data_IF_270348033897
#
_entry.id   IF_270348033897
#
_cell.length_a   1.000
_cell.length_b   1.000
_cell.length_c   1.000
_cell.angle_alpha   90.00
_cell.angle_beta   90.00
_cell.angle_gamma   90.00
#
_symmetry.space_group_name_H-M   'P 1'
#
loop_
_entity.id
_entity.type
_entity.pdbx_description
1 polymer ?
#
# COMPACT_ATOMS: atom_id res chain seq x y z
N UNK A 1 -2.24 -3.37 -16.53
CA UNK A 1 -0.81 -4.31 -16.27
C UNK A 1 -1.03 -5.06 -15.08
N UNK A 2 -0.98 -4.52 -13.85
CA UNK A 2 -0.45 -5.06 -12.60
C UNK A 2 -1.42 -6.17 -12.31
N UNK A 3 -2.87 -5.74 -12.07
CA UNK A 3 -3.79 -6.56 -11.94
C UNK A 3 -3.80 -7.94 -13.29
N UNK A 4 -3.40 -7.72 -14.62
CA UNK A 4 -3.48 -9.14 -15.56
C UNK A 4 -1.61 -9.89 -15.39
N UNK A 5 -1.28 -9.15 -15.06
CA UNK A 5 0.32 -9.79 -14.60
C UNK A 5 1.44 -10.33 -13.54
N UNK A 6 1.03 -9.31 -12.81
CA UNK A 6 1.14 -9.72 -11.19
C UNK A 6 0.42 -9.96 -9.89
N UNK A 7 -0.98 -9.81 -9.52
CA UNK A 7 -1.40 -9.81 -8.90
C UNK A 7 -3.46 -9.72 -9.39
N UNK A 8 -4.06 -10.89 -9.46
CA UNK A 8 -4.70 -10.71 -9.80
C UNK A 8 -6.04 -10.12 -8.80
N UNK A 9 -7.04 -9.26 -9.34
CA UNK A 9 -8.16 -8.59 -8.64
C UNK A 9 -8.82 -9.75 -7.21
N UNK A 10 -9.06 -10.99 -7.57
CA UNK A 10 -10.05 -11.64 -6.78
C UNK A 10 -8.78 -12.15 -5.64
N UNK A 11 -7.51 -12.75 -6.06
CA UNK A 11 -6.60 -12.80 -4.74
C UNK A 11 -5.99 -10.92 -3.92
N UNK A 12 -5.73 -10.40 -4.57
CA UNK A 12 -5.37 -9.11 -3.80
C UNK A 12 -6.52 -8.77 -3.06
N UNK A 13 -7.79 -8.70 -3.65
CA UNK A 13 -8.90 -8.01 -3.16
C UNK A 13 -9.24 -9.06 -1.64
N UNK A 14 -9.08 -10.26 -1.81
CA UNK A 14 -9.67 -11.15 -0.70
C UNK A 14 -8.17 -10.98 0.29
N UNK A 15 -7.05 -10.76 -0.11
CA UNK A 15 -5.66 -10.41 1.03
C UNK A 15 -5.93 -9.71 1.31
N UNK A 16 -6.05 -8.37 1.03
CA UNK A 16 -6.94 -7.39 1.53
C UNK A 16 -7.83 -7.31 2.46
N UNK A 17 -8.86 -7.77 2.67
CA UNK A 17 -10.07 -7.60 2.89
C UNK A 17 -10.01 -8.30 4.17
N UNK A 18 -9.00 -9.33 4.21
CA UNK A 18 -8.71 -10.57 5.44
C UNK A 18 -7.59 -9.17 6.66
N UNK A 19 -6.63 -8.22 5.33
CA UNK A 19 -5.86 -7.58 6.33
C UNK A 19 -6.40 -6.85 7.20
N UNK A 20 -7.31 -5.69 6.19
CA UNK A 20 -8.37 -4.73 6.85
C UNK A 20 -9.36 -5.21 7.38
N UNK A 21 -9.70 -6.24 7.59
CA UNK A 21 -10.88 -6.51 8.50
C UNK A 21 -11.17 -6.08 9.85
N UNK A 22 -12.32 -5.42 10.17
CA UNK A 22 -12.97 -5.09 11.37
C UNK A 22 -12.52 -5.67 12.68
N UNK A 23 -12.12 -7.58 12.52
CA UNK A 23 -11.10 -7.47 13.80
C UNK A 23 -9.91 -7.14 14.16
N UNK A 24 -9.44 -6.54 13.32
CA UNK A 24 -7.74 -5.60 13.36
C UNK A 24 -8.01 -4.21 13.46
N UNK A 25 -9.57 -3.42 13.34
CA UNK A 25 -9.51 -2.00 13.19
C UNK A 25 -9.00 -1.84 14.67
N UNK A 26 -8.94 -2.24 16.22
CA UNK A 26 -8.75 -1.29 16.82
C UNK A 26 -7.25 -0.85 17.02
N UNK A 27 -6.34 -1.98 16.75
CA UNK A 27 -4.57 -1.91 15.80
C UNK A 27 -4.35 -1.08 15.03
N UNK A 28 -5.70 -1.18 14.12
CA UNK A 28 -5.14 -0.01 12.99
C UNK A 28 -5.33 1.27 13.58
N UNK A 29 -6.60 1.50 14.47
CA UNK A 29 -7.00 3.02 14.66
C UNK A 29 -5.75 3.71 15.78
N UNK A 30 -5.79 2.38 16.29
CA UNK A 30 -4.44 2.93 17.26
C UNK A 30 -3.15 3.29 16.78
N UNK A 31 -2.82 2.90 15.84
CA UNK A 31 -1.51 2.89 14.77
C UNK A 31 -1.55 4.05 14.04
N UNK A 32 -2.75 4.77 13.10
CA UNK A 32 -2.79 5.58 12.31
C UNK A 32 -3.69 7.11 13.09
N UNK A 33 -3.82 6.95 14.06
CA UNK A 33 -4.24 8.05 15.04
C UNK A 33 -4.69 8.89 13.86
N UNK A 34 -6.17 8.64 13.41
CA UNK A 34 -6.42 9.72 12.40
C UNK A 34 -7.74 10.90 13.17
N UNK A 35 -7.70 11.64 12.60
CA UNK A 35 -8.36 12.96 13.20
C UNK A 35 -9.80 12.24 12.75
N UNK A 36 -11.19 13.10 13.20
CA UNK A 36 -12.18 12.65 12.86
C UNK A 36 -12.05 13.93 11.41
N UNK A 37 -12.93 13.50 10.48
CA UNK A 37 -13.31 14.21 9.47
C UNK A 37 -12.02 14.61 8.41
N UNK A 38 -10.53 13.42 8.57
CA UNK A 38 -9.80 13.32 7.81
C UNK A 38 -9.48 13.65 6.81
N UNK A 39 -8.71 14.09 5.64
CA UNK A 39 -8.68 13.92 4.13
C UNK A 39 -7.81 13.46 3.95
N UNK A 40 -7.90 11.62 3.55
CA UNK A 40 -7.18 10.57 3.37
C UNK A 40 -6.95 10.49 1.96
N UNK A 41 -5.89 10.33 1.86
CA UNK A 41 -5.33 9.79 0.57
C UNK A 41 -4.70 8.55 0.35
N UNK A 42 -5.29 7.14 -0.33
CA UNK A 42 -4.59 5.77 -0.03
C UNK A 42 -3.67 6.13 -1.54
N UNK A 43 -2.46 5.73 -1.73
CA UNK A 43 -1.66 6.16 -2.60
C UNK A 43 -1.49 4.51 -3.06
N UNK A 44 -1.85 3.95 -4.73
CA UNK A 44 -1.61 2.33 -4.76
C UNK A 44 -3.02 1.54 -4.44
N UNK A 45 -4.15 2.07 -4.24
CA UNK A 45 -5.12 1.60 -3.80
C UNK A 45 -5.79 0.13 -4.09
N UNK A 46 -5.27 0.23 -5.26
CA UNK A 46 -5.77 -1.56 -5.37
C UNK A 46 -6.96 -1.36 -6.09
N UNK A 47 -7.84 -2.55 -5.30
CA UNK A 47 -9.17 -2.94 -5.33
C UNK A 47 -9.91 -1.73 -3.90
N UNK A 48 -9.25 -1.15 -3.63
CA UNK A 48 -9.95 -0.11 -2.56
C UNK A 48 -10.31 -1.25 -1.34
N UNK A 49 -9.87 -1.86 -0.58
CA UNK A 49 -10.02 -2.38 0.77
C UNK A 49 -9.66 -1.89 1.50
N UNK A 50 -8.85 -0.69 1.86
CA UNK A 50 -7.99 -0.05 2.79
C UNK A 50 -9.09 1.13 2.64
N UNK A 51 -9.00 1.56 1.82
CA UNK A 51 -10.09 2.55 1.40
C UNK A 51 -11.54 2.59 2.01
N UNK A 52 -12.28 1.39 1.90
CA UNK A 52 -13.01 0.74 2.56
C UNK A 52 -13.19 0.48 3.88
N UNK A 53 -11.88 -0.08 4.44
CA UNK A 53 -12.08 -0.19 5.46
C UNK A 53 -11.93 1.34 6.74
N UNK A 54 -11.15 2.22 6.08
CA UNK A 54 -10.92 3.21 6.59
C UNK A 54 -12.53 4.23 6.48
N UNK A 55 -13.42 4.11 5.33
CA UNK A 55 -14.89 5.07 5.43
C UNK A 55 -15.61 4.09 6.64
N UNK A 56 -15.42 3.15 7.22
CA UNK A 56 -15.72 2.14 7.67
C UNK A 56 -15.80 2.75 9.48
N UNK A 57 -14.05 2.97 9.52
CA UNK A 57 -13.49 2.87 10.85
C UNK A 57 -13.59 4.75 11.03
N UNK A 58 -13.73 5.17 10.49
CA UNK A 58 -14.00 6.68 10.43
C UNK A 58 -15.00 7.44 9.35
N UNK A 59 -16.15 7.12 10.10
CA UNK A 59 -17.02 7.53 8.96
C UNK A 59 -17.32 8.91 8.51
N UNK A 60 -16.95 10.20 9.26
CA UNK A 60 -16.66 11.05 8.39
C UNK A 60 -15.52 11.74 8.18
N UNK A 61 -14.44 10.85 8.15
CA UNK A 61 -13.41 10.97 6.88
C UNK A 61 -14.08 11.24 5.41
N UNK A 62 -13.45 11.87 4.34
CA UNK A 62 -13.19 11.98 3.05
C UNK A 62 -11.79 11.43 2.76
N UNK A 63 -12.29 9.93 2.16
CA UNK A 63 -11.55 8.63 1.76
C UNK A 63 -11.51 9.37 0.02
N UNK A 64 -10.16 8.81 -0.14
CA UNK A 64 -9.97 8.59 -1.72
C UNK A 64 -8.48 7.41 -2.03
N UNK A 65 -8.83 7.02 -3.17
CA UNK A 65 -8.01 6.19 -3.39
C UNK A 65 -7.36 6.43 -4.99
N UNK A 66 -6.10 6.31 -5.06
CA UNK A 66 -5.41 6.36 -6.31
C UNK A 66 -5.00 5.37 -6.76
N UNK A 67 -4.60 4.55 -7.71
CA UNK A 67 -4.13 4.16 -8.19
C UNK A 67 -4.01 3.74 -9.82
N UNK A 68 -2.92 3.29 -10.63
CA UNK A 68 -2.57 3.24 -12.04
C UNK A 68 -3.11 2.46 -12.69
N UNK A 69 -3.87 1.56 -11.97
CA UNK A 69 -4.33 0.34 -12.94
C UNK A 69 -5.65 0.25 -13.09
N UNK A 70 -5.96 0.30 -14.27
CA UNK A 70 -7.33 0.77 -14.46
C UNK A 70 -8.63 -0.21 -14.33
N UNK A 71 -8.07 -1.29 -14.50
CA UNK A 71 -8.77 -2.58 -13.37
C UNK A 71 -9.17 -2.44 -12.05
N UNK A 72 -8.22 -2.79 -11.65
CA UNK A 72 -8.23 -2.10 -9.88
C UNK A 72 -9.20 -0.83 -9.93
N UNK A 73 -9.45 0.03 -10.22
CA UNK A 73 -10.13 1.70 -10.53
C UNK A 73 -11.34 1.01 -10.76
N UNK A 74 -11.60 0.16 -11.71
CA UNK A 74 -13.37 0.12 -11.98
C UNK A 74 -13.36 -0.62 -10.81
N UNK A 75 -13.17 -1.70 -10.67
CA UNK A 75 -13.53 -2.69 -9.81
C UNK A 75 -13.67 -2.02 -8.15
N UNK A 76 -12.93 -0.95 -7.53
CA UNK A 76 -12.74 -0.51 -6.66
C UNK A 76 -14.08 0.86 -6.39
N UNK A 77 -14.20 1.52 -8.04
CA UNK A 77 -15.33 2.04 -8.02
C UNK A 77 -16.86 1.26 -7.57
N UNK A 78 -16.93 0.13 -8.41
CA UNK A 78 -18.06 -0.99 -8.27
C UNK A 78 -18.20 -1.42 -6.59
N UNK A 79 -17.40 -1.54 -5.80
CA UNK A 79 -17.29 -1.68 -4.67
C UNK A 79 -17.69 -0.39 -3.62
N UNK A 80 -17.35 0.58 -4.06
CA UNK A 80 -17.29 2.13 -3.25
C UNK A 80 -18.34 2.10 -2.29
N UNK A 81 -18.66 2.67 -0.92
CA UNK A 81 -19.55 2.84 0.46
C UNK A 81 -19.10 4.16 0.66
N UNK A 82 -18.70 5.16 0.04
CA UNK A 82 -19.18 6.35 -0.02
C UNK A 82 -17.32 7.12 0.03
N UNK A 83 -15.98 6.29 -0.46
CA UNK A 83 -15.30 6.92 -0.74
C UNK A 83 -15.21 6.98 -1.98
N UNK A 84 -14.05 7.75 -2.68
CA UNK A 84 -13.91 7.80 -3.65
C UNK A 84 -12.69 7.69 -4.46
N UNK A 85 -12.54 6.97 -6.12
CA UNK A 85 -11.10 6.51 -6.48
C UNK A 85 -11.16 7.15 -8.24
N UNK A 86 -9.76 7.19 -7.97
CA UNK A 86 -8.70 8.01 -9.18
C UNK A 86 -7.68 7.24 -9.55
N UNK A 87 -7.86 7.24 -11.11
CA UNK A 87 -6.59 6.82 -11.99
C UNK A 87 -5.56 7.66 -11.62
N UNK A 88 -4.37 7.44 -11.66
CA UNK A 88 -3.31 8.63 -11.67
C UNK A 88 -2.07 7.56 -11.39
N UNK A 89 -0.92 8.48 -11.28
CA UNK A 89 0.43 8.15 -11.16
C UNK A 89 1.18 8.54 -9.47
N UNK A 90 1.82 7.26 -9.04
CA UNK A 90 1.88 7.82 -7.76
C UNK A 90 3.27 9.28 -7.54
N UNK A 91 3.80 9.44 -8.61
CA UNK A 91 5.12 10.54 -8.73
C UNK A 91 4.36 11.81 -9.25
N UNK A 92 3.02 11.57 -9.75
CA UNK A 92 2.62 13.19 -10.30
C UNK A 92 1.06 13.06 -10.00
N UNK A 93 0.88 12.93 -8.59
CA UNK A 93 -0.87 13.15 -7.64
C UNK A 93 -1.06 14.33 -8.74
N UNK A 94 -2.33 13.85 -9.00
CA UNK A 94 -3.25 14.94 -9.59
C UNK A 94 -4.23 15.61 -8.53
N UNK A 95 -3.78 15.95 -7.76
CA UNK A 95 -4.33 16.80 -6.73
C UNK A 95 -3.32 18.34 -6.48
N UNK A 96 -4.11 19.51 -5.94
CA UNK A 96 -3.34 20.41 -5.17
C UNK A 96 -2.77 20.48 -4.25
N UNK A 97 -1.53 21.51 -3.69
CA UNK A 97 -0.62 21.06 -2.57
C UNK A 97 -1.40 21.29 -1.51
N UNK A 98 -1.19 20.91 -0.24
CA UNK A 98 -1.72 20.91 0.93
C UNK A 98 -3.47 20.07 1.16
N UNK A 99 -3.65 19.47 -0.09
CA UNK A 99 -4.92 19.01 -0.42
C UNK A 99 -5.57 17.98 0.83
N UNK A 100 -4.31 17.10 1.47
CA UNK A 100 -4.57 16.14 2.01
C UNK A 100 -4.17 16.46 3.77
N UNK A 101 -5.24 15.66 4.88
CA UNK A 101 -4.15 15.99 6.31
C UNK A 101 -3.17 14.21 6.10
N UNK A 102 -3.91 13.27 5.33
CA UNK A 102 -3.01 11.99 5.28
C UNK A 102 -2.91 11.16 4.36
N UNK A 103 -1.80 11.41 4.09
CA UNK A 103 -1.27 9.84 2.51
C UNK A 103 -1.30 8.36 3.49
N UNK A 104 -1.60 7.64 2.73
CA UNK A 104 -1.62 6.25 3.40
C UNK A 104 -1.10 5.36 2.12
N UNK A 105 0.19 4.71 2.10
CA UNK A 105 0.53 3.44 1.19
C UNK A 105 0.83 1.96 1.40
N UNK A 106 0.43 0.91 1.16
CA UNK A 106 0.34 0.09 1.13
C UNK A 106 1.38 -0.68 0.61
N UNK A 107 2.51 -1.48 1.11
CA UNK A 107 2.87 -2.15 -0.29
C UNK A 107 3.13 -1.93 -1.99
N UNK A 108 3.57 -0.28 -1.59
CA UNK A 108 3.89 0.44 -2.97
C UNK A 108 5.20 0.83 -3.27
N UNK A 109 5.72 1.81 -2.15
CA UNK A 109 7.23 2.11 -2.12
C UNK A 109 7.94 1.56 -2.56
N UNK A 110 7.93 0.13 -2.73
CA UNK A 110 8.75 -0.66 -3.07
C UNK A 110 9.52 -0.52 -4.73
N UNK A 111 7.79 -0.51 -5.45
CA UNK A 111 7.18 -0.29 -6.90
C UNK A 111 7.28 1.26 -7.90
N UNK A 112 8.20 2.11 -6.65
CA UNK A 112 7.62 3.79 -7.10
C UNK A 112 8.96 4.19 -7.04
N UNK A 113 9.38 5.41 -7.98
CA UNK A 113 10.90 6.08 -7.59
C UNK A 113 10.66 7.04 -6.54
N UNK A 114 11.65 6.89 -5.57
CA UNK A 114 11.56 7.74 -4.22
C UNK A 114 11.05 9.22 -4.30
N UNK A 115 12.02 9.64 -5.28
CA UNK A 115 12.13 11.01 -5.51
C UNK A 115 10.80 11.75 -5.89
N UNK A 116 10.20 11.31 -6.77
CA UNK A 116 8.79 11.49 -7.29
C UNK A 116 7.44 10.90 -6.22
N UNK A 117 7.77 9.82 -5.86
CA UNK A 117 6.97 9.11 -4.67
C UNK A 117 6.44 10.44 -3.25
N UNK A 118 7.97 10.55 -2.72
CA UNK A 118 7.96 10.88 -1.50
C UNK A 118 7.89 12.96 -1.83
N UNK A 119 7.93 12.75 -2.80
CA UNK A 119 8.19 14.55 -3.27
C UNK A 119 6.27 14.87 -3.35
N UNK A 120 5.63 13.93 -3.94
CA UNK A 120 4.51 14.17 -4.32
C UNK A 120 3.58 13.97 -2.94
N UNK A 121 3.88 13.30 -2.31
CA UNK A 121 3.20 12.95 -0.57
C UNK A 121 3.60 14.72 0.00
N UNK A 122 4.64 14.64 -0.22
CA UNK A 122 5.01 15.76 0.56
C UNK A 122 4.23 17.02 0.58
N UNK A 123 4.25 17.20 -0.95
CA UNK A 123 3.80 18.46 -1.66
C UNK A 123 1.89 18.40 -1.27
N UNK A 124 1.37 17.16 -1.75
CA UNK A 124 -0.32 17.12 -1.55
C UNK A 124 -0.48 16.94 -0.20
N UNK A 125 0.53 16.80 0.67
CA UNK A 125 0.15 16.96 2.28
C UNK A 125 0.26 18.98 3.19
N UNK A 126 -0.95 18.97 3.58
CA UNK A 126 -0.87 19.71 4.15
C UNK A 126 0.40 19.95 5.07
N UNK A 127 0.65 21.39 5.96
CA UNK A 127 1.60 21.35 6.95
C UNK A 127 1.72 21.01 8.58
N UNK A 128 1.66 20.08 8.73
CA UNK A 128 1.47 19.13 10.01
C UNK A 128 0.25 17.70 9.28
N UNK A 129 0.79 17.64 8.02
CA UNK A 129 -0.03 16.04 7.97
C UNK A 129 0.59 15.17 7.92
N UNK A 130 0.43 13.83 7.85
CA UNK A 130 0.79 12.81 8.23
C UNK A 130 1.29 11.89 7.13
N UNK A 131 2.11 11.54 6.83
CA UNK A 131 2.78 9.99 5.71
C UNK A 131 2.26 8.83 6.35
N UNK A 132 1.74 7.85 6.30
CA UNK A 132 1.82 6.54 6.43
C UNK A 132 2.10 5.47 5.65
N UNK A 133 3.54 4.70 6.05
CA UNK A 133 3.71 3.77 5.13
C UNK A 133 3.41 2.57 5.62
N UNK A 134 2.73 1.90 4.88
CA UNK A 134 2.68 -0.09 5.49
C UNK A 134 3.43 -0.67 4.82
N UNK A 135 4.76 -1.08 5.21
CA UNK A 135 5.69 -2.01 4.04
C UNK A 135 5.76 -3.37 4.41
N UNK A 136 6.44 -4.37 3.95
CA UNK A 136 6.86 -5.50 4.05
C UNK A 136 8.38 -5.33 4.84
N UNK A 137 8.27 -6.12 5.65
CA UNK A 137 9.51 -5.87 6.66
C UNK A 137 10.56 -7.06 5.50
N UNK A 138 11.95 -6.62 5.04
CA UNK A 138 12.51 -7.67 4.31
C UNK A 138 13.47 -8.25 5.36
N UNK A 139 13.92 -9.31 4.93
CA UNK A 139 14.62 -10.43 5.62
C UNK A 139 14.06 -11.29 6.77
N UNK A 140 13.40 -11.00 7.08
CA UNK A 140 12.74 -11.65 8.25
C UNK A 140 11.21 -12.35 7.61
N UNK A 141 12.12 -13.90 7.45
CA UNK A 141 11.27 -14.89 7.31
C UNK A 141 10.92 -15.73 8.70
N UNK A 142 9.39 -15.21 8.95
CA UNK A 142 9.16 -16.26 10.09
C UNK A 142 7.85 -17.39 9.77
N UNK A 143 8.98 -19.01 9.86
CA UNK A 143 8.18 -20.27 9.65
C UNK A 143 7.17 -20.40 10.28
N UNK A 144 5.99 -20.54 9.14
CA UNK A 144 4.76 -20.49 10.39
C UNK A 144 4.44 -21.72 10.58
N UNK A 145 4.79 -21.77 11.82
CA UNK A 145 4.82 -22.91 13.03
C UNK A 145 3.75 -24.00 12.65
N UNK A 146 3.16 -23.71 11.78
CA UNK A 146 1.83 -24.89 11.54
C UNK A 146 1.64 -25.14 9.69
N UNK A 147 2.85 -25.24 9.07
CA UNK A 147 3.28 -25.87 8.31
C UNK A 147 4.20 -27.14 8.17
N UNK A 148 3.43 -28.21 7.64
CA UNK A 148 4.02 -29.65 7.33
C UNK A 148 5.47 -29.45 6.50
N UNK A 149 6.29 -30.19 6.85
CA UNK A 149 7.87 -30.39 5.89
C UNK A 149 7.07 -30.73 4.23
N UNK A 150 7.36 -29.88 3.82
CA UNK A 150 7.40 -29.97 1.75
C UNK A 150 7.07 -31.14 1.83
N UNK A 151 7.03 -31.62 0.91
CA UNK A 151 8.02 -32.69 0.56
C UNK A 151 8.68 -31.91 -1.13
N UNK A 152 9.55 -33.30 -1.54
CA UNK A 152 10.36 -33.32 -2.60
C UNK A 152 9.88 -32.66 -3.91
N UNK A 153 8.64 -32.98 -4.17
CA UNK A 153 7.57 -32.67 -5.54
C UNK A 153 7.49 -31.02 -5.02
N UNK A 154 6.78 -30.89 -4.15
CA UNK A 154 6.56 -29.38 -3.79
C UNK A 154 7.24 -28.56 -3.79
N UNK A 155 8.52 -28.48 -3.45
CA UNK A 155 9.95 -27.87 -3.00
C UNK A 155 10.33 -27.78 -4.77
N UNK A 156 10.13 -29.02 -5.51
CA UNK A 156 10.56 -28.25 -6.90
C UNK A 156 9.58 -27.66 -8.02
N UNK A 157 8.83 -27.54 -7.76
CA UNK A 157 7.36 -26.67 -7.81
C UNK A 157 7.57 -25.12 -7.37
N UNK A 158 7.70 -25.48 -6.27
CA UNK A 158 7.64 -23.81 -5.61
C UNK A 158 9.01 -22.95 -6.24
N UNK A 159 10.42 -24.13 -6.52
CA UNK A 159 11.10 -23.40 -6.79
C UNK A 159 10.99 -23.55 -8.53
N UNK A 160 10.47 -23.69 -8.99
CA UNK A 160 9.99 -23.11 -10.63
C UNK A 160 9.12 -22.05 -10.65
N UNK A 161 8.26 -22.04 -9.46
CA UNK A 161 7.14 -20.93 -9.99
C UNK A 161 8.11 -19.50 -8.99
N UNK A 162 8.61 -19.57 -8.35
CA UNK A 162 9.81 -18.81 -7.45
C UNK A 162 10.71 -18.17 -8.60
N UNK A 163 10.92 -19.14 -9.10
CA UNK A 163 12.04 -18.51 -10.80
C UNK A 163 11.23 -17.65 -11.77
N UNK A 164 10.40 -18.14 -12.02
CA UNK A 164 9.23 -17.46 -13.34
C UNK A 164 8.64 -15.92 -12.55
N UNK A 165 8.40 -16.12 -11.29
CA UNK A 165 7.62 -15.10 -10.43
C UNK A 165 8.57 -14.05 -10.43
N UNK A 166 9.94 -14.10 -10.20
CA UNK A 166 11.39 -13.32 -10.14
C UNK A 166 11.56 -12.82 -11.08
N UNK A 167 11.70 -13.34 -12.23
CA UNK A 167 12.08 -13.13 -13.39
C UNK A 167 10.86 -12.24 -14.10
N UNK A 168 9.90 -12.45 -13.82
CA UNK A 168 8.34 -11.32 -14.20
C UNK A 168 8.81 -10.15 -13.46
N UNK A 169 8.92 -10.06 -11.99
CA UNK A 169 9.34 -9.13 -11.55
C UNK A 169 10.54 -7.98 -11.75
N UNK A 170 11.34 -8.97 -11.71
CA UNK A 170 12.53 -8.15 -12.97
C UNK A 170 12.65 -7.69 -14.33
N UNK A 171 11.72 -8.26 -15.00
CA UNK A 171 11.46 -7.29 -16.13
C UNK A 171 10.21 -6.34 -16.47
N UNK A 172 9.16 -5.87 -15.41
CA UNK A 172 8.35 -5.58 -15.07
C UNK A 172 8.92 -4.63 -13.89
N UNK A 173 10.00 -4.68 -13.38
CA UNK A 173 10.81 -3.54 -12.38
C UNK A 173 9.61 -3.47 -10.91
N UNK A 174 9.36 -4.88 -10.50
CA UNK A 174 8.59 -5.14 -9.36
C UNK A 174 9.56 -4.62 -8.38
N UNK A 175 9.45 -4.22 -7.61
CA UNK A 175 10.28 -4.29 -6.24
C UNK A 175 11.40 -3.76 -6.43
N UNK A 176 11.60 -2.74 -7.63
CA UNK A 176 13.09 -2.19 -7.97
C UNK A 176 13.73 -1.25 -7.13
N UNK A 177 12.69 -0.67 -6.36
CA UNK A 177 13.26 0.70 -4.92
C UNK A 177 13.11 0.09 -3.64
N UNK A 178 13.11 -1.12 -3.42
CA UNK A 178 12.77 -1.58 -2.42
C UNK A 178 14.00 -1.21 -1.38
N UNK A 179 13.45 -0.68 -0.35
CA UNK A 179 14.04 0.05 0.72
C UNK A 179 14.25 -1.19 2.09
N UNK A 180 15.02 -1.28 2.48
CA UNK A 180 15.09 -2.24 4.12
C UNK A 180 14.37 -1.19 5.17
N UNK A 181 14.47 -2.04 6.76
CA UNK A 181 13.91 -1.04 7.74
C UNK A 181 14.43 0.16 7.93
N UNK A 182 15.92 -0.18 7.75
CA UNK A 182 16.57 1.57 7.94
C UNK A 182 16.86 2.54 7.36
N UNK A 183 16.93 2.15 6.01
CA UNK A 183 16.36 2.58 4.72
C UNK A 183 15.68 3.40 4.79
N UNK A 184 14.47 2.99 4.62
CA UNK A 184 12.93 3.57 4.60
C UNK A 184 12.77 4.95 5.55
N UNK A 185 12.94 4.63 6.78
CA UNK A 185 12.85 6.25 7.20
C UNK A 185 14.00 6.69 6.94
N UNK A 186 15.26 6.58 6.92
CA UNK A 186 15.93 7.73 6.27
C UNK A 186 15.73 8.57 5.16
N UNK A 187 14.96 7.60 4.16
CA UNK A 187 14.45 8.14 2.84
C UNK A 187 13.53 9.12 2.97
N UNK A 188 12.47 8.62 3.86
CA UNK A 188 11.64 9.90 4.17
C UNK A 188 12.26 11.09 4.76
N UNK A 189 13.33 11.06 5.85
CA UNK A 189 13.50 12.42 6.41
C UNK A 189 14.37 13.02 5.48
N UNK A 190 15.26 11.96 4.28
CA UNK A 190 15.54 13.24 3.09
C UNK A 190 14.83 13.98 2.19
N UNK A 191 13.35 13.11 1.76
CA UNK A 191 12.44 14.11 0.99
C UNK A 191 11.61 15.16 2.37
N UNK A 192 11.87 15.34 3.64
CA UNK A 192 11.77 16.50 3.87
C UNK A 192 10.05 16.04 5.25
N UNK A 193 10.33 14.56 5.38
CA UNK A 193 9.26 14.37 6.35
C UNK A 193 10.10 14.19 7.79
N UNK A 194 9.26 14.61 8.94
CA UNK A 194 9.67 14.78 10.38
C UNK A 194 9.45 13.79 11.04
N UNK A 195 9.45 13.90 12.44
CA UNK A 195 9.24 12.91 13.19
C UNK A 195 9.06 11.48 13.23
N UNK A 196 9.80 11.11 12.13
CA UNK A 196 9.34 9.47 11.61
C UNK A 196 9.45 8.35 12.84
N UNK A 197 8.30 7.45 12.62
CA UNK A 197 8.73 6.57 13.65
C UNK A 197 8.31 5.24 13.04
N UNK A 198 8.73 3.95 13.55
CA UNK A 198 8.44 2.70 13.19
C UNK A 198 7.77 1.97 13.75
N UNK A 199 6.74 1.29 14.00
CA UNK A 199 6.01 -0.27 14.47
C UNK A 199 6.03 -0.94 13.70
N UNK A 200 6.34 -2.31 14.45
CA UNK A 200 6.17 -3.62 14.10
C UNK A 200 4.89 -4.26 14.62
#
# INVERSE_FOLDING_TARGET
>A
FWSDRIQSIGTLDTSRKLRFSDRFRNAYTELFRLEEGARILEIGCGTGALCRALKRWYPSAEVVGLDRDDAFIDYARGKSTGETYRKGDATALPFADGSFDVTISNTVSEHVEPSGFFGEQRRVLRDGGVCLLLSARRGIQHPAACVREESAFETEIWARVDADVRRAAKENGVGAYALNEMELPATMEKYGFRDVETHY
#
